data_IF_331780726395
#
_entry.id   IF_331780726395
#
_cell.length_a   1.000
_cell.length_b   1.000
_cell.length_c   1.000
_cell.angle_alpha   90.00
_cell.angle_beta   90.00
_cell.angle_gamma   90.00
#
_symmetry.space_group_name_H-M   'P 1'
#
loop_
_entity.id
_entity.type
_entity.pdbx_description
1 polymer ?
#
# COMPACT_ATOMS: atom_id res chain seq x y z
N UNK A 1 -48.35 52.93 -22.43
CA UNK A 1 -48.14 52.68 -20.69
C UNK A 1 -48.19 51.15 -20.58
N UNK A 2 -47.67 50.81 -20.19
CA UNK A 2 -47.92 49.41 -19.46
C UNK A 2 -49.31 48.94 -19.31
N UNK A 3 -49.06 47.61 -19.37
CA UNK A 3 -49.40 46.26 -18.41
C UNK A 3 -49.12 45.13 -19.13
N UNK A 4 -48.06 44.16 -18.54
CA UNK A 4 -47.59 42.97 -19.21
C UNK A 4 -48.65 42.11 -17.80
N UNK A 5 -49.55 41.02 -18.19
CA UNK A 5 -50.20 40.28 -17.44
C UNK A 5 -49.55 38.79 -17.92
N UNK A 6 -49.47 38.04 -17.48
CA UNK A 6 -48.46 36.90 -17.34
C UNK A 6 -49.90 35.44 -17.75
N UNK A 7 -49.45 34.56 -18.51
CA UNK A 7 -49.96 32.88 -18.58
C UNK A 7 -48.81 32.33 -19.23
N UNK A 8 -48.11 31.30 -18.15
CA UNK A 8 -46.86 30.67 -18.00
C UNK A 8 -47.22 29.32 -18.88
N UNK A 9 -46.44 29.05 -20.13
CA UNK A 9 -47.15 28.14 -20.73
C UNK A 9 -45.90 27.03 -19.98
N UNK A 10 -46.80 25.89 -19.90
CA UNK A 10 -46.73 24.52 -19.54
C UNK A 10 -45.66 24.10 -20.64
N UNK A 11 -44.51 23.61 -20.67
CA UNK A 11 -43.75 22.87 -21.32
C UNK A 11 -42.21 23.12 -21.07
N UNK A 12 -41.46 21.68 -20.27
CA UNK A 12 -39.79 21.93 -20.43
C UNK A 12 -39.67 21.21 -19.56
N UNK A 13 -39.95 19.41 -19.56
CA UNK A 13 -39.73 18.64 -18.94
C UNK A 13 -38.13 18.41 -19.32
N UNK A 14 -37.38 17.55 -18.57
CA UNK A 14 -35.29 16.90 -19.34
C UNK A 14 -34.50 17.55 -18.48
N UNK A 15 -33.91 16.67 -17.98
CA UNK A 15 -32.58 16.55 -17.74
C UNK A 15 -32.07 17.41 -16.26
N UNK A 16 -32.71 17.46 -14.78
CA UNK A 16 -31.79 17.29 -13.97
C UNK A 16 -31.17 16.07 -14.39
N UNK A 17 -29.75 15.89 -14.98
CA UNK A 17 -28.70 14.83 -14.85
C UNK A 17 -27.87 15.16 -13.92
N UNK A 18 -28.24 14.50 -12.75
CA UNK A 18 -27.15 14.45 -11.30
C UNK A 18 -26.04 13.24 -12.48
N UNK A 19 -25.30 14.12 -11.99
CA UNK A 19 -23.83 13.74 -12.43
C UNK A 19 -23.36 12.76 -10.88
N UNK A 20 -23.82 12.09 -10.80
CA UNK A 20 -23.30 11.25 -9.90
C UNK A 20 -21.86 10.65 -10.33
N UNK A 21 -21.03 11.50 -10.10
CA UNK A 21 -19.46 10.89 -9.58
C UNK A 21 -19.46 9.89 -9.31
N UNK A 22 -19.06 8.69 -9.94
CA UNK A 22 -19.00 7.48 -9.53
C UNK A 22 -18.27 8.06 -8.48
N UNK A 23 -18.11 7.80 -7.02
CA UNK A 23 -17.70 7.91 -5.99
C UNK A 23 -16.42 6.69 -6.06
N UNK A 24 -15.69 6.59 -6.83
CA UNK A 24 -14.61 5.63 -7.14
C UNK A 24 -14.07 5.50 -5.48
N UNK A 25 -14.46 4.97 -4.90
CA UNK A 25 -14.82 4.02 -3.50
C UNK A 25 -13.40 3.23 -4.20
N UNK A 26 -12.07 2.93 -4.41
CA UNK A 26 -11.80 1.82 -4.93
C UNK A 26 -12.16 0.39 -4.03
N UNK A 27 -13.39 0.01 -4.94
CA UNK A 27 -13.59 -1.28 -4.59
C UNK A 27 -12.56 -2.19 -5.07
N UNK A 28 -11.69 -2.98 -4.09
CA UNK A 28 -11.08 -3.76 -4.23
C UNK A 28 -11.71 -4.96 -4.86
N UNK A 29 -11.22 -5.27 -5.82
CA UNK A 29 -12.23 -6.30 -6.81
C UNK A 29 -12.82 -7.74 -5.69
N UNK A 30 -13.72 -8.05 -5.88
CA UNK A 30 -13.75 -9.64 -4.47
C UNK A 30 -12.95 -10.67 -4.97
N UNK A 31 -12.51 -10.80 -6.32
CA UNK A 31 -11.34 -11.78 -6.68
C UNK A 31 -10.53 -11.35 -6.37
N UNK A 32 -10.01 -10.64 -5.29
CA UNK A 32 -8.76 -10.34 -4.82
C UNK A 32 -8.69 -11.01 -2.98
N UNK A 33 -10.24 -11.15 -2.71
CA UNK A 33 -10.38 -11.38 -1.65
C UNK A 33 -9.58 -12.57 -0.84
N UNK A 34 -9.96 -13.65 -1.29
CA UNK A 34 -9.48 -14.80 -1.06
C UNK A 34 -7.68 -15.02 -1.33
N UNK A 35 -6.98 -14.75 -2.86
CA UNK A 35 -5.48 -14.43 -2.00
C UNK A 35 -5.06 -13.57 -1.54
N UNK A 36 -5.53 -12.49 -1.28
CA UNK A 36 -5.18 -11.61 -0.13
C UNK A 36 -5.32 -12.82 1.44
N UNK A 37 -6.14 -13.41 1.73
CA UNK A 37 -6.66 -13.90 2.78
C UNK A 37 -5.93 -15.06 3.12
N UNK A 38 -5.29 -15.92 1.99
CA UNK A 38 -4.30 -16.65 1.64
C UNK A 38 -2.85 -16.08 2.22
N UNK A 39 -2.35 -14.95 1.42
CA UNK A 39 -1.55 -14.42 1.87
C UNK A 39 -1.40 -14.03 3.96
N UNK A 40 -2.29 -13.13 3.68
CA UNK A 40 -2.46 -12.90 5.54
C UNK A 40 -2.45 -14.43 6.22
N UNK A 41 -2.75 -15.05 6.43
CA UNK A 41 -2.02 -17.15 6.58
C UNK A 41 -1.10 -16.85 6.20
N UNK A 42 -0.27 -16.70 5.63
CA UNK A 42 1.25 -16.54 5.59
C UNK A 42 1.69 -15.90 6.41
N UNK A 43 1.13 -14.43 6.56
CA UNK A 43 1.82 -13.51 7.21
C UNK A 43 1.81 -13.32 8.70
N UNK A 44 1.07 -14.39 9.31
CA UNK A 44 0.42 -15.03 10.22
C UNK A 44 2.00 -15.20 11.38
N UNK A 45 2.50 -15.93 10.33
CA UNK A 45 3.96 -16.82 10.51
C UNK A 45 5.28 -16.18 10.36
N UNK A 46 5.11 -14.97 10.13
CA UNK A 46 6.38 -13.34 9.79
C UNK A 46 7.28 -13.44 11.21
N UNK A 47 6.45 -13.66 12.41
CA UNK A 47 7.44 -13.17 13.44
C UNK A 47 8.52 -14.92 13.79
N UNK A 48 8.05 -15.73 13.51
CA UNK A 48 8.64 -17.13 13.63
C UNK A 48 10.19 -16.87 12.57
N UNK A 49 9.63 -16.84 11.40
CA UNK A 49 10.51 -17.13 10.44
C UNK A 49 11.21 -15.85 10.08
N UNK A 50 11.23 -14.58 10.40
CA UNK A 50 11.47 -13.14 10.07
C UNK A 50 12.51 -12.55 11.58
N UNK A 51 12.29 -12.81 12.65
CA UNK A 51 12.89 -12.93 13.79
C UNK A 51 13.24 -13.95 14.78
N UNK A 52 12.90 -14.94 14.81
CA UNK A 52 13.33 -16.29 15.57
C UNK A 52 14.70 -16.80 15.00
N UNK A 53 14.03 -17.43 13.74
CA UNK A 53 15.42 -17.91 12.69
C UNK A 53 16.45 -16.85 12.36
N UNK A 54 16.32 -15.53 12.89
CA UNK A 54 17.28 -14.80 12.25
C UNK A 54 18.47 -14.18 13.51
N UNK A 55 19.51 -13.99 13.27
CA UNK A 55 20.26 -13.76 14.30
C UNK A 55 19.82 -12.30 15.11
N UNK A 56 20.67 -11.99 16.18
CA UNK A 56 19.75 -10.91 17.21
C UNK A 56 20.22 -9.43 16.42
N UNK A 57 19.18 -8.72 16.52
CA UNK A 57 19.83 -7.71 15.64
C UNK A 57 20.52 -7.47 13.89
N UNK A 58 19.75 -8.55 13.48
CA UNK A 58 19.93 -8.92 11.70
C UNK A 58 19.15 -7.93 11.03
N UNK A 59 19.87 -7.58 10.29
CA UNK A 59 19.16 -6.40 9.34
C UNK A 59 19.68 -6.61 7.87
N UNK A 60 19.09 -6.40 7.11
CA UNK A 60 19.25 -6.36 5.34
C UNK A 60 19.43 -4.75 4.68
N UNK A 61 20.23 -4.86 3.54
CA UNK A 61 20.02 -3.72 2.89
C UNK A 61 19.04 -3.39 1.98
N UNK A 62 18.24 -2.19 1.99
CA UNK A 62 17.48 -2.45 1.00
C UNK A 62 17.17 -0.67 0.50
N UNK A 63 16.58 -0.98 -0.09
CA UNK A 63 16.43 1.37 -0.53
C UNK A 63 15.59 1.76 0.00
N UNK A 64 15.80 3.25 0.30
CA UNK A 64 14.88 3.90 1.44
C UNK A 64 13.47 3.92 1.14
N UNK A 65 13.40 3.63 -0.24
CA UNK A 65 11.80 3.51 -0.81
C UNK A 65 10.81 2.16 -0.85
N UNK A 66 11.81 1.29 -0.61
CA UNK A 66 11.42 -0.44 -0.01
C UNK A 66 10.46 -0.30 1.00
N UNK A 67 11.08 0.57 2.36
CA UNK A 67 10.11 0.79 3.92
C UNK A 67 9.37 1.71 3.14
N UNK A 68 8.43 1.00 3.13
CA UNK A 68 6.77 1.33 2.08
C UNK A 68 5.88 0.91 3.71
N UNK A 69 5.73 2.49 4.67
CA UNK A 69 4.65 2.10 5.98
C UNK A 69 3.65 2.80 5.47
N UNK A 70 2.66 3.18 6.19
CA UNK A 70 1.26 3.31 6.55
C UNK A 70 1.49 5.16 6.25
N UNK A 71 2.78 5.55 7.37
CA UNK A 71 2.49 7.09 6.68
C UNK A 71 3.24 7.23 5.03
N UNK A 72 3.93 6.52 4.24
CA UNK A 72 4.16 6.62 3.02
C UNK A 72 2.45 7.04 1.94
N UNK A 73 2.10 6.15 2.44
CA UNK A 73 0.34 5.68 1.79
C UNK A 73 -0.60 6.96 2.55
N UNK A 74 -0.47 7.89 3.63
CA UNK A 74 -0.94 8.78 4.01
C UNK A 74 -0.56 9.90 3.46
N UNK A 75 1.05 10.23 3.12
CA UNK A 75 1.59 10.85 2.99
C UNK A 75 1.13 11.09 1.26
N UNK A 76 1.03 10.12 0.59
CA UNK A 76 0.95 10.04 -0.92
C UNK A 76 -1.14 10.49 -0.99
N UNK A 77 -1.52 10.48 -0.44
CA UNK A 77 -3.12 10.41 -0.27
C UNK A 77 -3.45 12.07 -0.05
N UNK A 78 -2.18 12.76 1.01
CA UNK A 78 -2.75 14.42 0.88
C UNK A 78 -1.96 15.13 0.04
N UNK A 79 -0.93 14.78 -0.39
CA UNK A 79 0.45 15.42 -1.24
C UNK A 79 0.20 15.57 -2.83
N UNK A 80 -0.25 14.23 -3.22
CA UNK A 80 -0.60 14.18 -4.40
C UNK A 80 -1.71 14.15 -5.19
N UNK A 81 -2.21 14.69 -5.45
CA UNK A 81 -3.78 15.09 -5.29
C UNK A 81 -4.48 14.58 -6.92
N UNK A 82 -5.16 13.41 -6.38
CA UNK A 82 -6.24 12.49 -6.74
C UNK A 82 -5.32 11.64 -6.89
N UNK A 83 -4.66 10.87 -6.66
CA UNK A 83 -4.15 9.63 -6.10
C UNK A 83 -5.48 8.43 -5.50
N UNK A 84 -5.37 7.74 -6.94
CA UNK A 84 -6.08 6.42 -6.60
C UNK A 84 -5.66 5.49 -5.89
N UNK A 85 -6.73 4.66 -5.30
CA UNK A 85 -5.71 3.50 -4.16
C UNK A 85 -5.45 2.58 -5.04
N UNK A 86 -5.80 2.61 -6.24
CA UNK A 86 -5.54 1.89 -7.66
C UNK A 86 -3.97 1.98 -7.83
N UNK A 87 -3.30 2.66 -7.78
CA UNK A 87 -2.14 3.56 -8.25
C UNK A 87 -1.36 2.71 -6.94
N UNK A 88 -1.58 2.92 -5.42
CA UNK A 88 -1.02 2.65 -4.62
C UNK A 88 -1.35 1.46 -4.15
N UNK A 89 -2.29 0.32 -4.93
CA UNK A 89 -2.14 -1.25 -5.04
C UNK A 89 -1.02 -1.57 -5.39
N UNK A 90 -1.37 -0.91 -6.78
CA UNK A 90 -0.24 -0.97 -7.51
C UNK A 90 1.27 -1.09 -7.05
N UNK A 91 1.62 -0.44 -6.86
CA UNK A 91 2.90 0.55 -6.04
C UNK A 91 3.02 -0.68 -4.89
N UNK A 92 2.50 -1.10 -4.04
CA UNK A 92 2.54 -2.15 -3.41
C UNK A 92 2.86 -3.24 -3.39
N UNK A 93 2.41 -3.88 -4.72
CA UNK A 93 2.56 -5.15 -5.03
C UNK A 93 4.75 -4.80 -5.76
N UNK A 94 4.59 -3.71 -6.58
CA UNK A 94 5.89 -3.46 -6.86
C UNK A 94 6.90 -3.50 -6.00
N UNK A 95 6.89 -2.44 -4.86
CA UNK A 95 7.58 -2.79 -3.49
C UNK A 95 8.00 -4.00 -2.86
N UNK A 96 6.90 -4.90 -2.88
CA UNK A 96 7.11 -5.96 -1.56
C UNK A 96 7.43 -7.22 -2.44
N UNK A 97 6.99 -6.95 -3.89
CA UNK A 97 7.92 -8.27 -4.81
C UNK A 97 9.41 -8.09 -4.24
N UNK A 98 9.87 -6.73 -4.90
CA UNK A 98 11.43 -6.58 -4.67
C UNK A 98 11.89 -6.72 -2.66
N UNK A 99 11.29 -6.29 -1.95
CA UNK A 99 11.35 -6.94 -0.62
C UNK A 99 11.58 -8.45 -0.50
N UNK A 100 10.57 -9.20 -0.79
CA UNK A 100 10.61 -10.72 -0.54
C UNK A 100 12.07 -11.49 -1.57
N UNK A 101 11.89 -10.71 -2.69
CA UNK A 101 13.16 -11.21 -3.06
C UNK A 101 14.42 -10.91 -2.92
N UNK A 102 14.56 -9.61 -1.99
CA UNK A 102 15.89 -8.94 -0.65
C UNK A 102 16.03 -9.81 0.30
N UNK A 103 15.09 -10.29 0.45
CA UNK A 103 14.91 -11.23 1.60
C UNK A 103 15.38 -12.69 1.64
N UNK A 104 15.07 -13.27 0.33
CA UNK A 104 15.51 -14.70 -0.20
C UNK A 104 16.61 -14.86 -0.57
N UNK A 105 16.93 -13.58 -1.15
CA UNK A 105 18.81 -13.11 -1.82
C UNK A 105 19.55 -13.46 -0.43
N UNK A 106 19.50 -12.81 0.69
CA UNK A 106 20.57 -12.77 2.23
C UNK A 106 20.24 -14.20 2.77
N UNK A 107 19.28 -15.00 2.10
CA UNK A 107 19.26 -15.86 2.90
C UNK A 107 20.29 -17.31 2.54
N UNK A 108 21.06 -17.86 2.84
CA UNK A 108 21.37 -19.48 2.31
C UNK A 108 20.58 -20.66 2.28
N UNK A 109 21.10 -21.29 1.10
CA UNK A 109 19.94 -22.23 0.46
C UNK A 109 19.39 -22.86 1.64
N UNK A 110 20.19 -23.45 2.53
CA UNK A 110 19.36 -24.52 3.84
C UNK A 110 18.87 -23.83 5.22
N UNK A 111 18.87 -22.36 4.83
CA UNK A 111 18.22 -21.35 5.44
C UNK A 111 16.82 -21.52 6.32
N UNK A 112 16.34 -22.32 7.29
CA UNK A 112 15.14 -22.88 7.83
C UNK A 112 13.47 -21.87 7.42
N UNK A 113 13.80 -20.51 7.20
CA UNK A 113 12.92 -19.54 6.38
C UNK A 113 12.91 -19.71 5.21
N UNK A 114 14.07 -19.95 4.17
CA UNK A 114 14.10 -20.16 2.84
C UNK A 114 12.75 -20.58 2.40
N UNK A 115 12.15 -21.63 2.47
CA UNK A 115 11.09 -22.30 1.94
C UNK A 115 9.75 -21.26 2.33
N UNK A 116 9.48 -21.06 3.45
CA UNK A 116 8.26 -20.09 4.24
C UNK A 116 8.58 -18.82 3.03
N UNK A 117 9.67 -18.28 2.92
CA UNK A 117 9.73 -17.08 2.11
C UNK A 117 9.75 -17.30 0.34
N UNK A 118 10.40 -18.12 0.02
CA UNK A 118 9.95 -18.37 -1.60
C UNK A 118 8.36 -18.70 -1.65
N UNK A 119 7.61 -19.37 -0.81
CA UNK A 119 6.34 -19.53 -0.65
C UNK A 119 5.61 -18.50 -1.00
N UNK A 120 5.67 -17.55 0.51
CA UNK A 120 4.93 -16.54 0.23
C UNK A 120 5.47 -15.29 -0.53
N UNK A 121 6.51 -15.98 -1.29
CA UNK A 121 6.60 -14.71 -2.49
C UNK A 121 5.98 -15.54 -3.90
N UNK A 122 5.64 -17.00 -3.61
CA UNK A 122 4.80 -17.51 -4.96
C UNK A 122 3.62 -16.72 -4.71
N UNK A 123 2.54 -16.79 -3.78
CA UNK A 123 1.87 -16.69 -3.18
C UNK A 123 1.21 -14.80 -3.77
N UNK A 124 2.37 -14.46 -3.34
CA UNK A 124 2.11 -12.98 -3.67
C UNK A 124 2.45 -12.58 -4.98
N UNK A 125 3.11 -13.09 -5.94
CA UNK A 125 3.12 -13.16 -7.25
C UNK A 125 1.44 -13.33 -7.72
N UNK A 126 1.35 -14.93 -7.04
CA UNK A 126 -0.21 -15.49 -7.93
C UNK A 126 -1.11 -14.24 -7.33
N UNK A 127 -1.26 -13.45 -6.03
CA UNK A 127 -2.51 -12.51 -6.04
C UNK A 127 -2.38 -11.04 -7.01
N UNK A 128 -0.64 -10.15 -6.99
CA UNK A 128 -0.51 -10.08 -8.31
C UNK A 128 -1.06 -10.15 -9.92
N UNK A 129 -0.90 -11.24 -9.82
CA UNK A 129 -1.75 -12.19 -11.35
C UNK A 129 -2.84 -11.88 -11.22
N UNK A 130 -4.33 -12.14 -10.18
CA UNK A 130 -5.38 -11.89 -9.86
C UNK A 130 -5.63 -10.41 -9.79
N UNK A 131 -4.46 -9.16 -9.13
CA UNK A 131 -4.91 -8.04 -9.48
C UNK A 131 -4.71 -7.52 -10.76
N UNK A 132 -3.80 -7.93 -11.76
CA UNK A 132 -3.55 -7.28 -13.22
C UNK A 132 -4.69 -8.06 -13.88
N UNK A 133 -5.47 -9.67 -13.61
CA UNK A 133 -6.51 -9.73 -14.47
C UNK A 133 -8.13 -8.87 -13.95
N UNK A 134 -7.68 -8.69 -12.77
CA UNK A 134 -9.17 -7.78 -12.38
C UNK A 134 -9.15 -6.26 -12.85
N UNK A 135 -8.43 -5.60 -13.79
CA UNK A 135 -8.40 -4.03 -14.36
C UNK A 135 -8.10 -4.58 -15.38
N UNK A 136 -8.80 -3.36 -15.97
CA UNK A 136 -8.27 -3.35 -17.55
C UNK A 136 -7.15 -2.91 -17.81
N UNK A 137 -6.61 -3.47 -19.24
CA UNK A 137 -5.60 -3.38 -19.29
C UNK A 137 -5.31 -1.93 -19.60
N UNK A 138 -5.94 -0.74 -20.28
CA UNK A 138 -6.12 0.57 -19.59
C UNK A 138 -5.32 1.12 -18.26
N UNK A 139 -5.99 0.66 -17.60
CA UNK A 139 -5.68 1.42 -16.07
C UNK A 139 -4.10 1.29 -16.06
N UNK A 140 -3.42 0.22 -16.44
CA UNK A 140 -1.75 0.22 -16.20
C UNK A 140 -0.93 0.80 -17.11
N UNK A 141 -1.79 1.49 -18.40
CA UNK A 141 -1.21 1.87 -19.27
C UNK A 141 -1.14 3.52 -19.36
N UNK A 142 -2.12 4.16 -17.81
CA UNK A 142 -1.97 5.22 -17.19
C UNK A 142 -1.00 6.08 -17.14
N UNK A 143 -0.18 7.42 -17.42
CA UNK A 143 0.54 7.74 -16.51
C UNK A 143 0.51 7.46 -15.03
N UNK A 144 2.15 7.28 -14.70
CA UNK A 144 1.90 7.69 -13.52
C UNK A 144 2.20 9.13 -12.70
N UNK A 145 1.39 9.61 -11.76
CA UNK A 145 1.72 11.09 -11.15
C UNK A 145 3.55 11.12 -10.68
N UNK A 146 4.10 12.18 -11.25
CA UNK A 146 5.42 12.09 -11.51
C UNK A 146 6.26 11.34 -9.73
N UNK A 147 5.67 11.86 -8.58
CA UNK A 147 6.00 11.19 -7.57
C UNK A 147 5.98 9.92 -7.15
N UNK A 148 5.15 9.39 -8.10
CA UNK A 148 4.80 7.75 -7.92
C UNK A 148 5.77 6.97 -8.98
N UNK A 149 5.88 7.57 -10.41
CA UNK A 149 7.47 7.45 -11.42
C UNK A 149 8.21 7.13 -10.58
N UNK A 150 8.44 8.58 -10.05
CA UNK A 150 10.13 8.46 -9.27
C UNK A 150 10.12 7.73 -8.55
N UNK A 151 9.55 6.94 -7.65
CA UNK A 151 9.46 5.53 -6.45
C UNK A 151 9.87 4.62 -7.54
N UNK A 152 8.72 4.73 -8.17
CA UNK A 152 9.02 3.42 -9.11
C UNK A 152 10.54 3.19 -10.30
N UNK A 153 10.96 4.10 -10.96
CA UNK A 153 12.87 4.34 -11.13
C UNK A 153 13.27 4.31 -10.42
N UNK A 154 13.25 4.60 -9.15
CA UNK A 154 13.92 4.18 -8.09
C UNK A 154 14.20 2.67 -7.42
N UNK A 155 12.90 2.43 -7.90
CA UNK A 155 13.00 0.46 -7.36
C UNK A 155 13.61 -0.17 -8.46
N UNK A 156 13.36 0.08 -9.58
CA UNK A 156 14.09 -0.06 -11.05
C UNK A 156 15.84 -0.18 -11.19
N UNK A 157 16.09 0.67 -10.63
CA UNK A 157 17.40 1.03 -11.14
C UNK A 157 18.21 0.27 -10.56
N UNK A 158 19.72 0.54 -11.21
CA UNK A 158 20.60 -0.66 -10.79
C UNK A 158 21.68 -0.07 -9.87
N UNK A 159 21.50 -1.08 -9.01
CA UNK A 159 22.26 -1.28 -7.52
C UNK A 159 23.11 -0.12 -7.62
N UNK A 160 23.98 -0.32 -8.64
CA UNK A 160 25.49 0.70 -8.45
C UNK A 160 25.17 1.79 -8.78
N UNK A 161 24.16 2.60 -9.18
CA UNK A 161 23.98 3.83 -9.68
C UNK A 161 22.83 4.63 -8.29
N UNK A 162 22.86 4.30 -8.10
CA UNK A 162 22.16 4.24 -6.54
C UNK A 162 22.77 4.77 -5.61
N UNK A 163 22.76 6.29 -4.78
CA UNK A 163 23.72 6.69 -4.34
C UNK A 163 23.76 5.95 -3.17
N UNK A 164 24.84 5.86 -2.05
CA UNK A 164 24.91 5.00 -0.54
C UNK A 164 23.64 5.76 0.41
N UNK A 165 23.43 7.13 0.07
CA UNK A 165 22.39 7.84 1.10
C UNK A 165 20.84 7.49 0.71
N UNK A 166 21.22 6.77 -0.25
CA UNK A 166 19.62 6.15 -0.45
C UNK A 166 19.18 4.58 0.33
N UNK A 167 20.17 4.39 0.49
CA UNK A 167 20.15 2.83 1.34
C UNK A 167 19.52 2.61 3.12
N UNK A 168 19.22 2.28 3.45
CA UNK A 168 18.69 2.06 4.80
C UNK A 168 18.97 0.37 5.09
N UNK A 169 19.38 0.08 6.36
CA UNK A 169 19.13 -1.00 7.35
C UNK A 169 18.43 -1.30 7.61
N UNK A 170 17.54 -2.55 7.53
CA UNK A 170 15.62 -3.04 8.02
C UNK A 170 15.82 -4.15 8.43
N UNK A 171 15.48 -4.76 8.95
CA UNK A 171 15.25 -6.17 10.45
C UNK A 171 14.32 -6.72 8.94
N UNK A 172 14.29 -8.26 8.39
CA UNK A 172 13.23 -8.95 7.93
C UNK A 172 11.73 -8.84 8.41
N UNK A 173 12.01 -8.95 9.52
CA UNK A 173 10.30 -8.46 10.27
C UNK A 173 9.99 -7.69 9.91
N UNK A 174 10.74 -6.28 10.28
CA UNK A 174 9.86 -5.06 10.28
C UNK A 174 9.46 -4.79 8.82
N UNK A 175 9.89 -5.21 7.62
CA UNK A 175 9.49 -5.37 6.22
C UNK A 175 8.16 -5.96 6.17
N UNK A 176 8.24 -7.31 6.48
CA UNK A 176 6.69 -8.46 6.27
C UNK A 176 5.54 -7.59 7.40
N UNK A 177 5.73 -7.17 8.62
CA UNK A 177 5.29 -6.41 9.71
C UNK A 177 4.78 -4.81 8.81
N UNK A 178 5.48 -4.20 7.37
CA UNK A 178 5.14 -3.09 6.74
C UNK A 178 4.06 -3.48 6.01
N UNK A 179 4.35 -4.75 5.07
CA UNK A 179 4.18 -5.45 3.75
C UNK A 179 2.11 -5.52 4.46
N UNK A 180 2.35 -6.55 5.86
CA UNK A 180 0.85 -6.73 6.47
C UNK A 180 -0.12 -5.64 6.47
N UNK A 181 1.03 -4.47 7.47
CA UNK A 181 -0.32 -3.45 7.96
C UNK A 181 -0.58 -2.61 6.51
N UNK A 182 0.07 -2.56 5.82
CA UNK A 182 -0.25 -2.40 4.29
C UNK A 182 -0.98 -2.50 3.60
N UNK A 183 -0.77 -4.01 3.66
CA UNK A 183 -2.18 -4.34 2.97
C UNK A 183 -3.79 -4.53 3.27
N UNK A 184 -3.43 -4.11 4.64
CA UNK A 184 -4.75 -4.59 5.28
C UNK A 184 -5.32 -3.16 5.18
N UNK A 185 -4.38 -1.88 5.02
CA UNK A 185 -4.70 -0.48 4.89
C UNK A 185 -5.05 -0.33 3.46
N UNK A 186 -4.57 -1.07 2.27
CA UNK A 186 -5.06 -0.60 0.40
C UNK A 186 -6.28 -1.63 0.78
N UNK A 187 -6.21 -2.56 0.99
CA UNK A 187 -7.36 -4.10 0.80
C UNK A 187 -8.04 -3.88 2.18
N UNK A 188 -8.70 -3.03 2.64
CA UNK A 188 -9.48 -3.01 3.04
C UNK A 188 -10.73 -3.78 3.58
N UNK A 189 -11.64 -3.31 2.43
CA UNK A 189 -12.22 -4.41 1.83
C UNK A 189 -12.34 -6.00 2.17
N UNK A 190 -11.37 -6.48 1.95
CA UNK A 190 -11.40 -8.01 2.12
C UNK A 190 -11.21 -8.78 3.43
N UNK A 191 -10.65 -7.63 4.06
CA UNK A 191 -10.86 -7.78 5.84
C UNK A 191 -12.05 -7.19 6.66
N UNK A 192 -12.64 -6.53 6.39
CA UNK A 192 -14.11 -6.38 7.09
C UNK A 192 -14.85 -7.19 7.58
N UNK A 193 -14.42 -7.50 8.90
CA UNK A 193 -15.09 -8.15 9.91
C UNK A 193 -14.39 -9.61 10.68
N UNK A 194 -12.45 -9.49 10.34
CA UNK A 194 -12.39 -10.82 10.79
C UNK A 194 -11.16 -10.18 12.13
N UNK A 195 -11.03 -8.87 12.04
CA UNK A 195 -9.97 -8.18 13.30
C UNK A 195 -10.50 -6.76 13.78
N UNK A 196 -11.22 -6.75 14.97
CA UNK A 196 -11.37 -5.46 15.24
C UNK A 196 -10.95 -4.16 14.96
N UNK A 197 -11.65 -3.31 13.94
CA UNK A 197 -11.02 -2.39 13.01
C UNK A 197 -10.22 -1.32 13.81
N UNK A 198 -8.72 -2.00 14.35
CA UNK A 198 -7.69 -0.95 14.13
C UNK A 198 -7.55 -0.55 12.58
N UNK A 199 -7.77 0.94 12.30
CA UNK A 199 -8.12 1.66 11.18
C UNK A 199 -6.39 1.87 10.71
N UNK A 200 -6.06 1.12 10.23
CA UNK A 200 -4.55 0.80 9.96
C UNK A 200 -4.62 2.41 8.64
N UNK A 201 -5.60 2.74 8.17
CA UNK A 201 -5.58 3.80 7.23
C UNK A 201 -5.53 4.95 8.05
N UNK A 202 -6.23 5.54 9.13
CA UNK A 202 -6.88 6.51 9.80
C UNK A 202 -6.32 6.72 10.80
N UNK A 203 -5.25 6.13 11.34
CA UNK A 203 -4.08 6.87 12.38
C UNK A 203 -3.02 7.73 11.88
N UNK A 204 -3.85 8.68 11.45
CA UNK A 204 -2.47 9.56 11.22
C UNK A 204 -1.79 9.75 12.46
N UNK A 205 -0.55 8.78 12.47
CA UNK A 205 0.52 9.33 13.36
C UNK A 205 0.81 10.69 13.34
N UNK A 206 0.61 11.64 13.46
CA UNK A 206 1.02 12.93 14.00
C UNK A 206 1.54 12.18 15.35
N UNK A 207 2.97 12.32 14.93
CA UNK A 207 3.88 12.23 16.10
C UNK A 207 3.41 12.59 17.72
N UNK A 208 2.97 11.85 18.66
CA UNK A 208 2.72 12.34 20.00
C UNK A 208 3.90 13.28 20.35
N UNK A 209 3.88 13.92 20.60
CA UNK A 209 5.27 15.24 21.04
C UNK A 209 5.69 13.94 22.70
N UNK A 210 6.66 13.63 22.49
CA UNK A 210 7.12 13.19 23.84
C UNK A 210 7.36 14.88 24.58
N UNK A 211 6.55 14.81 25.39
CA UNK A 211 6.42 15.67 27.01
C UNK A 211 7.93 15.66 27.56
N UNK A 212 8.59 16.89 27.18
CA UNK A 212 10.10 16.59 28.06
C UNK A 212 8.99 16.98 29.91
N UNK A 213 9.41 16.14 30.38
CA UNK A 213 8.70 16.85 31.63
C UNK A 213 9.84 17.67 32.00
N UNK A 214 9.48 18.87 32.06
CA UNK A 214 10.04 19.86 33.11
C UNK A 214 9.71 19.46 34.50
N UNK A 215 10.64 18.81 35.22
CA UNK A 215 10.57 19.04 36.54
C UNK A 215 10.28 20.45 37.05
N UNK A 216 10.04 21.21 38.24
CA UNK A 216 9.85 22.34 38.86
C UNK A 216 11.09 22.17 39.79
N UNK A 217 12.69 22.44 40.10
CA UNK A 217 13.62 22.98 41.08
C UNK A 217 12.62 22.95 42.39
N UNK A 218 12.71 22.35 43.19
CA UNK A 218 12.79 23.24 44.72
C UNK A 218 13.96 22.45 45.56
#
# INVERSE_FOLDING_TARGET
MVQLSTSVCLLGGFLGLCLIEPILTSLTPSSMCTPLRTLNDSLSHRRRYMKHYFPVNYTIRVHQREVFRLSNISRMRSKVKGVEDLLLQRLWFQVNQGVLKKIIRVMPERHPSRPYTAELEQRFRDAEGVFVQSHPAEVFQQELPETIQDIWDYLTEEPDRVPESSWRLAPPKSLLDNLYQTMFCLFSGCFAGEEAQQNYCGVSHWKKGRKKDLRPES
#
